data_IF_153201544948
#
_entry.id   IF_153201544948
#
_cell.length_a   1.000
_cell.length_b   1.000
_cell.length_c   1.000
_cell.angle_alpha   90.00
_cell.angle_beta   90.00
_cell.angle_gamma   90.00
#
_symmetry.space_group_name_H-M   'P 1'
#
loop_
_entity.id
_entity.type
_entity.pdbx_description
1 polymer ?
#
# COMPACT_ATOMS: atom_id res chain seq x y z
N UNK A 1 -3.14 9.77 -3.24
CA UNK A 1 -4.12 10.49 -3.01
C UNK A 1 -4.59 11.28 -1.62
N UNK A 2 -4.31 10.69 -1.12
CA UNK A 2 -4.95 10.80 0.83
C UNK A 2 -3.52 11.67 0.94
N UNK A 3 -2.03 10.97 1.10
CA UNK A 3 -0.96 11.38 1.76
C UNK A 3 -0.87 12.92 0.82
N UNK A 4 -0.98 12.66 -1.01
CA UNK A 4 -0.55 13.87 -1.00
C UNK A 4 -1.45 15.34 -0.66
N UNK A 5 -2.90 15.24 -0.38
CA UNK A 5 -3.94 16.13 0.31
C UNK A 5 -3.85 16.43 1.35
N UNK A 6 -2.97 15.84 2.71
CA UNK A 6 -2.22 16.15 3.54
C UNK A 6 -1.16 16.96 3.58
N UNK A 7 -0.14 16.77 3.01
CA UNK A 7 1.27 16.67 2.64
C UNK A 7 0.91 18.34 2.29
N UNK A 8 0.27 18.80 0.86
CA UNK A 8 -0.27 19.65 0.04
C UNK A 8 -1.13 20.82 0.77
N UNK A 9 -1.73 20.22 1.71
CA UNK A 9 -2.61 21.05 2.68
C UNK A 9 -1.79 21.73 4.29
N UNK A 10 -0.90 22.29 3.81
CA UNK A 10 -0.06 23.11 5.44
C UNK A 10 -0.85 23.20 6.25
N UNK A 11 -1.99 24.10 6.24
CA UNK A 11 -2.36 24.89 7.07
C UNK A 11 -4.16 24.21 7.70
N UNK A 12 -4.74 23.24 6.92
CA UNK A 12 -5.32 22.71 7.57
C UNK A 12 -5.83 21.21 8.03
N UNK A 13 -5.13 20.47 6.58
CA UNK A 13 -5.52 18.96 6.92
C UNK A 13 -4.02 18.29 7.50
N UNK A 14 -2.86 19.20 7.57
CA UNK A 14 -1.82 18.57 7.93
C UNK A 14 -1.72 18.50 9.21
N UNK A 15 -1.68 20.50 9.94
CA UNK A 15 -2.00 20.16 11.56
C UNK A 15 -3.12 19.22 12.07
N UNK A 16 -4.58 19.12 11.18
CA UNK A 16 -5.33 18.02 11.84
C UNK A 16 -5.05 16.66 11.73
N UNK A 17 -4.04 16.33 10.92
CA UNK A 17 -3.64 15.17 11.01
C UNK A 17 -2.54 14.67 12.32
N UNK A 18 -2.25 15.73 12.92
CA UNK A 18 -0.80 15.98 13.63
C UNK A 18 -1.55 15.56 15.15
N UNK A 19 -2.86 16.48 15.04
CA UNK A 19 -3.66 16.84 16.50
C UNK A 19 -4.53 15.20 16.19
N UNK A 20 -4.91 14.68 15.14
CA UNK A 20 -5.43 13.52 15.47
C UNK A 20 -4.38 12.40 15.54
N UNK A 21 -2.96 12.59 15.82
CA UNK A 21 -2.48 11.21 16.06
C UNK A 21 -2.03 11.31 17.81
N UNK A 22 -2.07 13.10 18.09
CA UNK A 22 -1.79 12.81 19.32
C UNK A 22 -2.86 12.43 20.27
N UNK A 23 -4.29 13.10 19.73
CA UNK A 23 -5.59 12.64 20.47
C UNK A 23 -5.36 11.03 20.80
N UNK A 24 -5.28 10.22 19.32
CA UNK A 24 -5.00 9.02 19.77
C UNK A 24 -4.05 8.31 20.33
N UNK A 25 -2.78 9.05 20.79
CA UNK A 25 -1.74 8.72 21.69
C UNK A 25 -0.64 7.56 20.77
N UNK A 26 -1.06 7.80 19.33
CA UNK A 26 -0.01 7.55 18.27
C UNK A 26 1.25 8.32 17.83
N UNK A 27 2.24 7.68 17.54
CA UNK A 27 3.73 8.32 16.88
C UNK A 27 3.23 8.76 15.53
N UNK A 28 3.84 10.75 15.98
CA UNK A 28 3.67 11.17 14.97
C UNK A 28 4.66 10.79 13.39
N UNK A 29 3.51 10.81 12.52
CA UNK A 29 4.08 10.17 11.24
C UNK A 29 4.22 10.37 10.24
N UNK A 30 4.26 10.92 9.00
CA UNK A 30 3.88 11.38 7.85
C UNK A 30 3.37 10.03 6.96
N UNK A 31 2.48 10.06 6.10
CA UNK A 31 1.90 9.17 5.12
C UNK A 31 2.81 8.74 4.47
N UNK A 32 3.39 7.69 4.19
CA UNK A 32 4.46 7.68 2.84
C UNK A 32 3.99 7.94 1.49
N UNK A 33 4.71 8.75 0.59
CA UNK A 33 4.24 9.15 -0.27
C UNK A 33 4.83 7.92 -1.61
N UNK A 34 4.41 7.44 -2.12
CA UNK A 34 4.47 6.64 -3.20
C UNK A 34 5.44 7.76 -3.91
N UNK A 35 6.98 6.59 -4.02
CA UNK A 35 7.77 7.07 -4.79
C UNK A 35 8.30 6.12 -5.51
N UNK A 36 8.11 6.28 -7.10
CA UNK A 36 7.83 5.62 -8.78
C UNK A 36 9.65 4.97 -8.42
N UNK A 37 10.61 5.23 -7.57
CA UNK A 37 12.10 4.65 -7.57
C UNK A 37 12.01 3.35 -6.61
N UNK A 38 11.30 3.30 -5.74
CA UNK A 38 11.17 2.06 -4.80
C UNK A 38 10.24 1.00 -5.01
N UNK A 39 11.31 -0.28 -5.26
CA UNK A 39 10.28 -1.81 -5.63
C UNK A 39 9.18 -1.97 -4.46
N UNK A 40 9.45 -1.40 -3.14
CA UNK A 40 8.72 -1.78 -2.11
C UNK A 40 7.85 -0.81 -2.06
N UNK A 41 7.83 0.02 -2.43
CA UNK A 41 6.83 1.62 -1.87
C UNK A 41 5.50 0.79 -1.55
N UNK A 42 4.42 0.28 -2.63
CA UNK A 42 3.67 -0.26 -2.44
C UNK A 42 3.09 -1.11 -0.81
N UNK A 43 3.99 -1.70 -0.66
CA UNK A 43 3.99 -2.59 0.85
C UNK A 43 4.14 -1.47 1.95
N UNK A 44 5.06 -0.51 1.54
CA UNK A 44 5.12 0.50 2.53
C UNK A 44 4.03 1.22 2.88
N UNK A 45 3.58 1.18 1.66
CA UNK A 45 2.07 2.51 1.93
C UNK A 45 1.03 1.57 2.55
N UNK A 46 0.92 0.22 2.00
CA UNK A 46 0.04 -0.73 2.81
C UNK A 46 0.41 -0.97 4.19
N UNK A 47 1.62 -1.21 4.66
CA UNK A 47 1.90 -1.55 5.78
C UNK A 47 1.58 -0.45 6.16
N UNK A 48 2.03 0.56 6.24
CA UNK A 48 1.40 2.14 6.79
C UNK A 48 0.13 2.56 6.70
N UNK A 49 -0.59 2.35 6.25
CA UNK A 49 -2.14 2.43 6.34
C UNK A 49 -2.63 1.63 6.97
N UNK A 50 -2.25 0.18 6.80
CA UNK A 50 -3.17 -1.12 7.91
C UNK A 50 -2.25 -0.29 9.58
N UNK A 51 -1.10 -0.12 9.69
CA UNK A 51 -1.04 0.31 11.11
C UNK A 51 -1.85 1.64 11.41
N UNK A 52 -2.09 2.55 10.70
CA UNK A 52 -2.20 3.72 10.97
C UNK A 52 -4.02 3.64 10.79
N UNK A 53 -4.51 2.56 10.47
CA UNK A 53 -5.90 2.73 9.84
C UNK A 53 -7.37 3.47 10.77
N UNK A 54 -6.88 3.60 12.35
CA UNK A 54 -7.93 4.74 13.21
C UNK A 54 -7.47 5.83 13.09
N UNK A 55 -6.13 5.86 12.50
CA UNK A 55 -6.50 7.32 12.52
C UNK A 55 -6.57 8.25 10.94
N UNK A 56 -6.74 7.41 9.48
CA UNK A 56 -7.05 7.50 8.87
C UNK A 56 -8.35 7.17 8.67
N UNK A 57 -9.09 6.34 9.26
CA UNK A 57 -10.45 6.49 9.12
C UNK A 57 -11.12 7.85 9.94
N UNK A 58 -10.41 8.21 11.29
CA UNK A 58 -10.76 9.37 12.02
C UNK A 58 -10.45 10.53 11.06
N UNK A 59 -9.61 10.83 10.21
CA UNK A 59 -9.59 12.01 9.36
C UNK A 59 -10.45 12.03 7.83
N UNK A 60 -10.60 10.68 7.43
CA UNK A 60 -11.99 10.65 6.21
C UNK A 60 -13.00 10.74 6.66
N UNK A 61 -13.53 10.36 7.85
CA UNK A 61 -14.92 10.48 8.35
C UNK A 61 -15.44 12.15 8.87
N UNK A 62 -14.07 12.67 8.84
CA UNK A 62 -14.54 13.90 9.24
C UNK A 62 -14.77 14.79 7.71
N UNK A 63 -16.39 15.28 7.60
CA UNK A 63 -16.66 15.75 6.80
C UNK A 63 -16.43 17.28 6.39
N UNK A 64 -15.92 18.22 7.43
CA UNK A 64 -15.62 19.06 7.60
C UNK A 64 -14.03 19.38 6.98
N UNK A 65 -13.44 18.41 6.95
CA UNK A 65 -12.01 18.23 5.94
C UNK A 65 -12.07 17.54 4.57
N UNK A 66 -13.78 17.72 3.93
CA UNK A 66 -13.42 17.11 2.48
C UNK A 66 -12.68 15.83 1.75
N UNK A 67 -12.37 14.82 2.84
CA UNK A 67 -11.62 13.78 2.86
C UNK A 67 -12.54 12.39 2.94
N UNK A 68 -14.10 12.51 2.92
CA UNK A 68 -14.77 11.48 2.77
C UNK A 68 -14.98 10.60 1.23
N UNK A 69 -14.72 10.90 0.22
CA UNK A 69 -14.59 10.63 -1.32
C UNK A 69 -13.39 9.45 -1.08
N UNK A 70 -12.66 10.27 0.10
CA UNK A 70 -10.87 8.95 -0.07
C UNK A 70 -10.92 7.92 1.52
N UNK A 71 -12.16 7.83 1.67
CA UNK A 71 -12.82 6.72 2.91
C UNK A 71 -12.74 5.84 2.66
N UNK A 72 -11.94 4.17 2.78
CA UNK A 72 -12.13 3.39 2.43
C UNK A 72 -13.29 2.57 3.33
N UNK A 73 -14.08 2.00 2.26
CA UNK A 73 -15.35 1.02 3.16
C UNK A 73 -14.68 -0.18 3.90
N UNK A 74 -15.08 -1.12 3.96
CA UNK A 74 -15.18 -2.50 4.89
C UNK A 74 -14.21 -3.44 4.42
N UNK A 75 -14.85 -3.52 2.88
CA UNK A 75 -14.81 -4.43 1.73
C UNK A 75 -13.24 -3.78 0.92
N UNK A 76 -12.96 -2.95 0.80
CA UNK A 76 -11.39 -1.98 0.52
C UNK A 76 -10.42 -2.46 1.71
N UNK A 77 -10.87 -2.16 2.80
CA UNK A 77 -9.64 -2.64 3.99
C UNK A 77 -9.70 -4.01 4.00
N UNK A 78 -10.36 -4.77 3.25
CA UNK A 78 -10.18 -6.19 3.60
C UNK A 78 -9.00 -6.47 2.63
N UNK A 79 -8.92 -6.12 1.27
CA UNK A 79 -8.51 -6.23 -0.07
C UNK A 79 -7.20 -5.62 0.43
N UNK A 80 -7.05 -4.20 0.67
CA UNK A 80 -5.90 -3.90 1.35
C UNK A 80 -4.87 -4.83 2.66
N UNK A 81 -5.44 -5.40 3.63
CA UNK A 81 -4.53 -6.34 4.57
C UNK A 81 -4.37 -7.64 3.69
N UNK A 82 -5.05 -8.10 2.58
CA UNK A 82 -4.38 -9.25 2.10
C UNK A 82 -3.90 -8.72 1.02
N UNK A 83 -3.55 -7.60 0.49
CA UNK A 83 -2.66 -7.28 -0.44
C UNK A 83 -1.74 -6.98 0.40
N UNK A 84 -1.28 -6.41 1.30
CA UNK A 84 -0.43 -6.21 2.67
C UNK A 84 0.79 -7.47 2.95
N UNK A 85 -0.36 -8.56 2.85
CA UNK A 85 -0.13 -9.82 3.16
C UNK A 85 1.05 -10.42 1.92
N UNK A 86 0.48 -10.79 0.66
CA UNK A 86 0.90 -10.93 -0.51
C UNK A 86 2.30 -9.99 -0.70
N UNK A 87 2.47 -8.30 -0.19
CA UNK A 87 3.50 -7.97 -0.81
C UNK A 87 4.71 -8.57 0.13
N UNK A 88 4.51 -8.57 1.49
CA UNK A 88 4.89 -9.24 2.83
C UNK A 88 6.08 -10.04 2.47
N UNK A 89 4.94 -10.90 1.99
CA UNK A 89 6.29 -12.39 1.49
C UNK A 89 7.09 -12.30 0.26
N UNK A 90 6.87 -11.23 -0.62
CA UNK A 90 7.60 -10.45 -1.62
C UNK A 90 8.52 -9.95 -1.18
N UNK A 91 8.71 -8.97 -0.69
CA UNK A 91 9.12 -8.04 0.04
C UNK A 91 10.46 -8.81 1.02
N UNK A 92 9.98 -9.55 2.17
CA UNK A 92 10.84 -10.32 2.63
C UNK A 92 11.55 -11.19 1.63
N UNK A 93 11.29 -12.05 0.57
CA UNK A 93 12.23 -12.79 -0.09
C UNK A 93 13.05 -12.20 -1.21
N UNK A 94 12.96 -10.85 -1.37
CA UNK A 94 13.63 -10.16 -1.97
C UNK A 94 14.61 -9.25 -1.43
N UNK A 95 14.52 -9.15 0.24
CA UNK A 95 15.09 -8.41 1.28
C UNK A 95 16.78 -9.63 1.54
N UNK A 96 16.43 -10.80 1.24
CA UNK A 96 17.11 -11.88 1.92
C UNK A 96 18.49 -11.91 0.90
N UNK A 97 19.21 -11.29 0.92
CA UNK A 97 20.41 -10.95 -0.28
C UNK A 97 20.23 -11.12 -1.78
N UNK A 98 20.77 -10.43 -2.67
CA UNK A 98 20.50 -10.23 -4.16
C UNK A 98 20.09 -11.66 -4.80
N UNK A 99 18.93 -10.72 -5.18
CA UNK A 99 18.42 -11.94 -6.32
C UNK A 99 19.28 -11.36 -7.38
N UNK A 100 20.24 -12.30 -8.16
CA UNK A 100 21.00 -12.84 -9.09
C UNK A 100 19.84 -13.20 -9.64
N UNK A 101 20.19 -12.34 -11.08
CA UNK A 101 19.56 -12.97 -12.67
C UNK A 101 18.82 -14.00 -12.82
N UNK A 102 20.09 -15.34 -12.42
CA UNK A 102 19.49 -16.79 -12.27
C UNK A 102 18.41 -17.16 -11.08
N UNK A 103 18.37 -16.34 -10.36
CA UNK A 103 17.46 -17.12 -9.08
C UNK A 103 16.24 -16.24 -9.27
N UNK A 104 15.78 -15.00 -10.14
CA UNK A 104 14.11 -14.55 -10.67
C UNK A 104 14.05 -14.92 -11.76
N UNK A 105 14.76 -15.23 -12.57
CA UNK A 105 13.78 -16.62 -13.56
C UNK A 105 13.26 -17.34 -13.02
N UNK A 106 13.73 -18.42 -12.18
CA UNK A 106 12.83 -19.87 -12.07
C UNK A 106 11.91 -19.04 -10.81
N UNK A 107 11.85 -18.78 -10.52
CA UNK A 107 10.60 -17.75 -9.18
C UNK A 107 9.61 -17.15 -10.26
N UNK A 108 10.19 -16.42 -11.09
CA UNK A 108 9.08 -15.87 -11.97
C UNK A 108 8.04 -16.63 -12.68
N UNK A 109 8.85 -17.94 -12.95
CA UNK A 109 8.15 -18.91 -14.20
C UNK A 109 7.50 -19.76 -13.46
N UNK A 110 8.04 -20.32 -12.45
CA UNK A 110 7.11 -21.12 -11.27
C UNK A 110 6.11 -20.65 -10.59
N UNK A 111 6.04 -19.13 -10.38
CA UNK A 111 4.75 -18.54 -10.11
C UNK A 111 3.80 -18.46 -11.00
N UNK A 112 4.55 -18.03 -12.23
CA UNK A 112 3.54 -18.44 -13.43
C UNK A 112 2.53 -19.74 -13.50
N UNK A 113 3.29 -20.89 -13.06
CA UNK A 113 2.80 -22.32 -13.17
C UNK A 113 1.96 -22.12 -11.91
N UNK A 114 2.20 -21.88 -10.93
CA UNK A 114 1.00 -21.90 -9.54
C UNK A 114 -0.45 -21.18 -9.79
N UNK A 115 -0.34 -19.92 -10.36
CA UNK A 115 -0.93 -19.08 -10.89
C UNK A 115 -1.79 -19.64 -11.87
N UNK A 116 -1.16 -20.32 -12.55
CA UNK A 116 -2.42 -21.15 -13.46
C UNK A 116 -2.71 -22.52 -13.88
N UNK A 117 -2.18 -22.84 -12.78
CA UNK A 117 -3.11 -24.33 -11.61
C UNK A 117 -4.11 -24.49 -11.25
N UNK A 118 -4.07 -22.97 -10.96
CA UNK A 118 -5.26 -22.87 -9.39
C UNK A 118 -6.33 -21.68 -10.32
N UNK A 119 -6.50 -21.82 -11.51
CA UNK A 119 -7.57 -21.15 -12.45
C UNK A 119 -8.50 -20.23 -12.24
N UNK A 120 -8.08 -18.47 -12.52
CA UNK A 120 -8.87 -17.71 -13.46
C UNK A 120 -8.07 -17.11 -14.48
N UNK A 121 -8.91 -17.25 -15.74
CA UNK A 121 -8.19 -16.92 -17.10
C UNK A 121 -7.71 -15.08 -16.81
N UNK A 122 -6.79 -14.63 -17.62
CA UNK A 122 -6.38 -13.52 -18.43
C UNK A 122 -5.48 -14.02 -19.46
N UNK A 123 -5.64 -14.62 -20.62
CA UNK A 123 -5.04 -14.32 -22.21
C UNK A 123 -4.15 -12.86 -22.02
N UNK A 124 -3.06 -12.73 -22.05
CA UNK A 124 -2.70 -11.64 -22.76
C UNK A 124 -1.05 -12.26 -23.34
N UNK A 125 -1.47 -12.22 -24.82
CA UNK A 125 -0.61 -12.62 -25.53
C UNK A 125 0.47 -11.66 -25.65
N UNK A 126 1.71 -11.10 -25.92
CA UNK A 126 2.69 -10.63 -25.70
C UNK A 126 3.25 -11.70 -27.02
N UNK A 127 2.88 -11.11 -28.12
CA UNK A 127 3.75 -11.31 -29.58
C UNK A 127 5.42 -10.72 -29.38
N UNK A 128 5.89 -11.18 -29.24
CA UNK A 128 7.07 -10.88 -29.16
C UNK A 128 8.00 -10.73 -31.23
N UNK A 129 7.76 -9.93 -31.91
CA UNK A 129 8.69 -9.46 -32.64
C UNK A 129 9.43 -8.05 -32.37
#
# INVERSE_FOLDING_TARGET
KLSFKIIHSSTILLPAWVAMLKDLDMPIKMIPHDVSTRWNSTFDVADFVCEYHVAIEAITNKQKLGLTDLALDKHEWGLLKELRGVLKDATLFFSRSTPNLPMVIPVSRTKHVWYSEHGTYCQFEIILE
#
